data_IF_751003864686
#
_entry.id   IF_751003864686
#
_cell.length_a   1.000
_cell.length_b   1.000
_cell.length_c   1.000
_cell.angle_alpha   90.00
_cell.angle_beta   90.00
_cell.angle_gamma   90.00
#
_symmetry.space_group_name_H-M   'P 1'
#
loop_
_entity.id
_entity.type
_entity.pdbx_description
1 polymer ?
#
# COMPACT_ATOMS: atom_id res chain seq x y z
N UNK A 1 29.42 28.31 38.55
CA UNK A 1 29.65 26.97 38.69
C UNK A 1 28.12 26.51 38.43
N UNK A 2 27.90 26.13 37.21
CA UNK A 2 28.24 25.28 36.54
C UNK A 2 27.77 23.83 36.84
N UNK A 3 27.28 22.75 36.09
CA UNK A 3 26.81 21.79 35.84
C UNK A 3 26.31 20.80 37.19
N UNK A 4 25.33 19.80 37.42
CA UNK A 4 25.45 18.53 36.60
C UNK A 4 23.91 17.79 36.76
N UNK A 5 22.89 18.14 35.44
CA UNK A 5 22.52 17.18 35.13
C UNK A 5 22.52 16.58 34.08
N UNK A 6 22.56 15.57 33.35
CA UNK A 6 22.53 14.94 31.66
C UNK A 6 21.24 15.43 31.20
N UNK A 7 20.89 16.17 30.41
CA UNK A 7 19.94 15.88 29.72
C UNK A 7 19.87 14.78 28.84
N UNK A 8 19.34 13.82 29.09
CA UNK A 8 18.71 12.46 28.22
C UNK A 8 18.78 13.14 26.63
N UNK A 9 19.56 12.57 26.09
CA UNK A 9 19.76 12.97 24.63
C UNK A 9 18.72 12.03 23.84
N UNK A 10 17.69 12.59 23.96
CA UNK A 10 16.37 12.15 22.66
C UNK A 10 17.39 12.07 21.35
N UNK A 11 16.90 10.49 21.10
CA UNK A 11 17.86 10.12 19.79
C UNK A 11 17.18 10.85 19.07
N UNK A 12 16.48 11.83 18.58
CA UNK A 12 16.50 12.44 17.63
C UNK A 12 17.25 12.88 16.31
N UNK A 13 16.90 11.44 15.78
CA UNK A 13 17.94 11.09 14.15
C UNK A 13 17.51 10.40 13.66
N UNK A 14 16.70 11.07 12.92
CA UNK A 14 16.23 11.08 11.68
C UNK A 14 15.63 9.72 10.55
N UNK A 15 14.45 9.88 10.67
CA UNK A 15 13.77 9.16 9.52
C UNK A 15 13.10 10.68 8.86
N UNK A 16 13.32 11.27 7.86
CA UNK A 16 13.44 12.58 7.27
C UNK A 16 12.22 11.87 6.19
N UNK A 17 11.88 10.18 6.05
CA UNK A 17 10.99 9.99 5.00
C UNK A 17 9.94 9.82 5.39
N UNK A 18 9.23 9.97 6.45
CA UNK A 18 8.03 10.08 6.91
C UNK A 18 7.55 11.29 8.44
N UNK A 19 7.21 12.58 7.99
CA UNK A 19 7.22 13.63 9.03
C UNK A 19 6.10 13.22 10.04
N UNK A 20 5.36 12.32 9.98
CA UNK A 20 4.26 12.38 11.00
C UNK A 20 4.41 10.43 11.82
N UNK A 21 5.73 10.04 11.68
CA UNK A 21 5.54 8.50 12.15
C UNK A 21 6.54 9.09 13.61
N UNK A 22 6.28 8.92 14.64
CA UNK A 22 7.51 8.54 15.89
C UNK A 22 7.75 7.26 15.95
N UNK A 23 8.74 7.10 15.58
CA UNK A 23 9.66 5.54 16.51
C UNK A 23 9.36 5.28 17.56
N UNK A 24 8.22 5.03 18.02
CA UNK A 24 8.27 4.62 19.71
C UNK A 24 8.75 3.06 19.95
N UNK A 25 10.50 3.12 20.05
CA UNK A 25 10.80 2.17 20.64
C UNK A 25 10.43 1.38 21.97
N UNK A 26 9.89 0.91 21.66
CA UNK A 26 8.71 0.27 23.19
C UNK A 26 9.65 -1.21 22.87
N UNK A 27 10.15 -1.74 24.36
CA UNK A 27 10.78 -2.87 24.48
C UNK A 27 9.65 -3.78 24.85
N UNK A 28 9.17 -4.66 24.23
CA UNK A 28 7.87 -5.60 24.78
C UNK A 28 8.26 -6.31 26.00
N UNK A 29 7.73 -6.15 26.98
CA UNK A 29 7.83 -7.01 28.25
C UNK A 29 7.86 -8.77 27.96
N UNK A 30 6.83 -8.88 26.70
CA UNK A 30 6.69 -10.37 26.54
C UNK A 30 6.20 -10.87 24.97
N UNK A 31 5.99 -11.65 24.27
CA UNK A 31 5.71 -11.70 23.41
C UNK A 31 4.09 -11.87 22.86
N UNK A 32 3.31 -12.03 23.95
CA UNK A 32 1.79 -11.53 23.76
C UNK A 32 1.79 -10.28 23.57
N UNK A 33 2.36 -9.09 24.64
CA UNK A 33 2.17 -7.97 24.07
C UNK A 33 2.80 -7.10 22.90
N UNK A 34 4.57 -8.01 22.41
CA UNK A 34 4.85 -7.59 21.25
C UNK A 34 3.57 -7.87 20.01
N UNK A 35 2.62 -9.21 20.39
CA UNK A 35 1.87 -9.76 18.74
C UNK A 35 0.36 -8.51 19.46
N UNK A 36 -0.16 -8.22 20.43
CA UNK A 36 -1.35 -7.76 20.48
C UNK A 36 -1.22 -6.06 19.97
N UNK A 37 0.10 -5.67 20.45
CA UNK A 37 0.69 -4.22 19.79
C UNK A 37 0.80 -4.25 18.26
N UNK A 38 1.25 -5.28 17.79
CA UNK A 38 1.38 -5.71 16.21
C UNK A 38 -0.09 -5.51 15.45
N UNK A 39 -0.95 -6.38 16.13
CA UNK A 39 -1.97 -6.42 16.29
C UNK A 39 -3.06 -5.16 15.87
N UNK A 40 -3.09 -4.27 16.72
CA UNK A 40 -3.59 -3.04 17.17
C UNK A 40 -2.79 -2.07 16.12
N UNK A 41 -1.68 -2.52 15.41
CA UNK A 41 -1.38 -1.48 14.25
C UNK A 41 -1.49 -1.77 13.06
N UNK A 42 -1.62 -3.30 12.82
CA UNK A 42 -1.92 -3.55 11.46
C UNK A 42 -3.34 -2.97 11.22
N UNK A 43 -4.70 -3.06 12.43
CA UNK A 43 -5.34 -2.96 12.21
C UNK A 43 -6.07 -1.31 11.88
N UNK A 44 -5.12 -0.33 12.85
CA UNK A 44 -5.00 1.03 12.35
C UNK A 44 -4.64 1.34 10.98
N UNK A 45 -3.12 0.36 10.51
CA UNK A 45 -2.75 0.76 9.06
C UNK A 45 -3.83 0.68 8.17
N UNK A 46 -4.66 -0.68 8.58
CA UNK A 46 -5.73 -1.27 7.48
C UNK A 46 -6.93 -0.16 7.18
N UNK A 47 -7.20 0.15 8.35
CA UNK A 47 -8.31 0.79 8.56
C UNK A 47 -7.72 2.55 7.68
N UNK A 48 -6.70 2.55 8.13
CA UNK A 48 -5.98 4.42 7.23
C UNK A 48 -5.99 3.88 5.59
N UNK A 49 -5.61 2.93 5.37
CA UNK A 49 -6.12 2.24 3.72
C UNK A 49 -7.39 2.27 3.44
N UNK A 50 -8.24 1.87 4.18
CA UNK A 50 -9.48 1.86 3.88
C UNK A 50 -10.35 2.81 3.39
N UNK A 51 -10.06 4.06 4.72
CA UNK A 51 -10.45 5.32 4.13
C UNK A 51 -10.05 6.38 3.02
N UNK A 52 -8.58 5.81 3.00
CA UNK A 52 -7.93 6.71 1.41
C UNK A 52 -8.18 5.98 0.47
N UNK A 53 -8.19 4.44 0.40
CA UNK A 53 -9.73 3.70 -0.81
C UNK A 53 -11.00 4.75 -0.85
N UNK A 54 -11.61 4.96 -0.01
CA UNK A 54 -12.90 5.14 0.18
C UNK A 54 -12.70 7.00 -0.61
N UNK A 55 -11.93 7.40 0.03
CA UNK A 55 -11.60 9.16 -0.54
C UNK A 55 -11.67 9.18 -2.18
N UNK A 56 -10.82 8.24 -2.18
CA UNK A 56 -9.91 7.79 -3.53
C UNK A 56 -11.08 7.81 -4.79
N UNK A 57 -12.32 6.68 -3.98
CA UNK A 57 -13.63 6.15 -4.51
C UNK A 57 -14.63 7.34 -4.71
N UNK A 58 -14.90 8.36 -3.80
CA UNK A 58 -15.52 9.14 -3.87
C UNK A 58 -14.94 10.60 -4.03
N UNK A 59 -13.73 10.94 -4.17
CA UNK A 59 -12.91 12.21 -4.59
C UNK A 59 -11.99 11.54 -5.74
N UNK A 60 -12.50 11.03 -6.78
CA UNK A 60 -10.91 10.49 -7.62
C UNK A 60 -10.40 11.86 -8.17
N UNK A 61 -11.08 12.59 -8.49
CA UNK A 61 -10.24 13.94 -9.26
C UNK A 61 -8.83 14.73 -8.03
N UNK A 62 -9.59 14.56 -7.13
CA UNK A 62 -8.35 15.22 -6.27
C UNK A 62 -7.36 14.03 -5.91
N UNK A 63 -7.55 12.52 -5.54
CA UNK A 63 -6.62 11.96 -4.98
C UNK A 63 -6.03 11.30 -6.75
N UNK A 64 -6.50 11.17 -7.88
CA UNK A 64 -5.84 11.26 -9.45
C UNK A 64 -4.53 11.23 -9.51
N UNK A 65 -4.29 12.80 -9.23
CA UNK A 65 -3.35 13.27 -9.18
C UNK A 65 -1.73 13.34 -8.45
N UNK A 66 -2.68 12.41 -6.87
CA UNK A 66 -1.63 11.97 -6.26
C UNK A 66 -1.01 10.52 -5.87
N UNK A 67 -1.24 10.31 -7.13
CA UNK A 67 -1.04 8.31 -7.22
C UNK A 67 0.15 8.17 -7.32
N UNK A 68 0.90 7.45 -6.88
CA UNK A 68 2.60 7.68 -6.93
C UNK A 68 2.38 6.11 -8.29
N UNK A 69 2.28 6.44 -9.58
CA UNK A 69 2.91 5.11 -10.19
C UNK A 69 3.71 4.22 -9.71
N UNK A 70 3.95 2.95 -10.53
CA UNK A 70 4.75 1.69 -10.43
C UNK A 70 6.08 2.55 -10.37
N UNK A 71 6.89 3.10 -11.42
CA UNK A 71 8.13 3.73 -11.22
C UNK A 71 8.73 4.56 -9.84
N UNK A 72 7.67 5.08 -9.43
CA UNK A 72 7.58 6.32 -8.02
C UNK A 72 7.73 5.46 -6.42
N UNK A 73 7.29 4.39 -7.34
CA UNK A 73 7.15 3.05 -5.82
C UNK A 73 8.12 2.60 -5.80
N UNK A 74 9.12 2.01 -6.89
CA UNK A 74 10.43 1.75 -6.68
C UNK A 74 11.75 2.38 -6.46
N UNK A 75 11.48 4.10 -7.11
CA UNK A 75 12.38 4.45 -6.82
C UNK A 75 12.57 4.59 -5.26
N UNK A 76 11.49 5.03 -4.77
CA UNK A 76 10.97 5.35 -3.20
C UNK A 76 11.56 3.91 -2.41
N UNK A 77 11.85 2.61 -3.04
CA UNK A 77 11.63 1.67 -1.81
C UNK A 77 13.24 1.43 -2.35
N UNK A 78 13.87 2.07 -3.30
CA UNK A 78 15.31 1.77 -3.80
C UNK A 78 16.14 2.65 -2.47
N UNK A 79 15.74 4.31 -2.35
CA UNK A 79 16.25 5.01 -1.62
C UNK A 79 16.18 4.75 0.13
N UNK A 80 14.27 4.15 0.51
CA UNK A 80 14.66 3.47 1.84
C UNK A 80 15.67 2.27 1.72
N UNK A 81 15.63 1.78 1.43
CA UNK A 81 16.64 0.25 1.15
C UNK A 81 18.07 0.59 1.30
N UNK A 82 18.67 1.81 1.00
CA UNK A 82 19.93 2.28 0.81
C UNK A 82 19.91 3.01 2.52
N UNK A 83 18.73 3.60 3.07
CA UNK A 83 19.26 4.41 4.34
C UNK A 83 18.85 4.05 5.49
N UNK A 84 17.82 3.31 5.69
CA UNK A 84 17.33 2.33 6.66
C UNK A 84 16.77 0.96 6.84
N UNK A 85 17.36 0.09 7.28
CA UNK A 85 16.36 -1.40 7.13
C UNK A 85 15.59 -1.35 8.26
N UNK A 86 15.34 -1.06 9.34
CA UNK A 86 14.03 -0.54 9.76
C UNK A 86 12.61 0.34 8.74
N UNK A 87 13.12 1.37 8.13
CA UNK A 87 12.35 1.71 7.34
C UNK A 87 12.03 1.13 5.98
N UNK A 88 12.79 -0.14 5.64
CA UNK A 88 12.45 -0.95 4.91
C UNK A 88 11.56 -2.24 4.92
N UNK A 89 11.35 -2.51 6.54
CA UNK A 89 10.42 -3.32 6.90
C UNK A 89 9.04 -2.25 7.23
N UNK A 90 9.46 -1.12 7.45
CA UNK A 90 8.00 -0.89 7.24
C UNK A 90 7.36 0.03 6.17
N UNK A 91 8.53 0.36 4.94
CA UNK A 91 7.55 0.12 3.72
C UNK A 91 7.14 -0.86 2.91
N UNK A 92 7.79 -2.17 3.31
CA UNK A 92 7.56 -3.37 2.88
C UNK A 92 6.00 -3.73 3.25
N UNK A 93 5.79 -3.15 4.88
CA UNK A 93 4.68 -3.45 5.36
C UNK A 93 3.30 -2.76 4.86
N UNK A 94 3.67 -1.73 4.95
CA UNK A 94 2.90 -0.52 4.06
C UNK A 94 2.02 -0.94 2.61
N UNK A 95 3.60 -1.71 2.02
CA UNK A 95 3.34 -2.20 0.76
C UNK A 95 2.38 -2.96 0.37
N UNK A 96 2.61 -4.15 1.46
CA UNK A 96 1.97 -5.35 1.55
C UNK A 96 0.45 -5.46 1.78
N UNK A 97 0.06 -4.31 3.08
CA UNK A 97 -1.40 -4.05 3.64
C UNK A 97 -1.86 -3.08 2.27
N UNK A 98 -1.51 -2.44 1.53
CA UNK A 98 -2.00 -2.04 0.39
C UNK A 98 -2.52 -2.73 -0.85
N UNK A 99 -1.82 -3.90 -1.12
CA UNK A 99 -1.67 -4.89 -2.10
C UNK A 99 -3.07 -5.64 -1.40
N UNK A 100 -2.71 -6.22 -0.04
CA UNK A 100 -4.02 -6.50 0.73
C UNK A 100 -5.31 -6.57 0.48
N UNK A 101 -5.42 -4.96 0.72
CA UNK A 101 -6.94 -4.19 0.35
C UNK A 101 -7.45 -3.97 -0.62
N UNK A 102 -6.35 -3.67 -1.90
CA UNK A 102 -6.51 -3.92 -3.21
C UNK A 102 -7.09 -5.08 -3.64
N UNK A 103 -6.16 -6.41 -3.48
CA UNK A 103 -6.61 -7.20 -4.02
C UNK A 103 -8.23 -8.16 -3.42
N UNK A 104 -8.62 -7.51 -2.50
CA UNK A 104 -9.96 -7.76 -1.35
C UNK A 104 -11.21 -7.37 -2.56
N UNK A 105 -10.70 -6.11 -3.12
CA UNK A 105 -12.09 -5.31 -3.72
C UNK A 105 -12.25 -7.00 -4.94
N UNK A 106 -13.55 -6.30 -5.16
CA UNK A 106 -14.47 -7.53 -6.40
C UNK A 106 -13.94 -6.68 -7.90
N UNK A 107 -12.67 -7.09 -8.11
CA UNK A 107 -12.29 -6.78 -9.32
C UNK A 107 -11.86 -7.57 -10.10
N UNK A 108 -12.07 -7.96 -11.18
CA UNK A 108 -12.02 -9.17 -11.56
C UNK A 108 -10.45 -9.20 -12.14
N UNK A 109 -9.24 -10.69 -12.06
CA UNK A 109 -7.97 -10.77 -12.07
C UNK A 109 -7.34 -10.69 -10.60
N UNK A 110 -7.92 -9.76 -9.84
CA UNK A 110 -8.11 -10.35 -8.38
C UNK A 110 -8.45 -10.93 -7.63
N UNK A 111 -7.84 -11.35 -6.38
CA UNK A 111 -8.58 -12.62 -5.14
C UNK A 111 -9.81 -12.23 -4.89
N UNK A 112 -9.49 -11.12 -4.36
CA UNK A 112 -11.44 -10.45 -4.28
C UNK A 112 -12.58 -10.50 -5.82
N UNK A 113 -11.77 -10.33 -7.03
CA UNK A 113 -12.79 -10.91 -7.94
C UNK A 113 -13.44 -12.06 -8.23
N UNK A 114 -12.71 -12.87 -8.23
CA UNK A 114 -12.77 -14.73 -7.64
C UNK A 114 -13.72 -15.19 -6.35
N UNK A 115 -13.48 -14.00 -5.42
CA UNK A 115 -14.31 -14.39 -4.24
C UNK A 115 -15.81 -13.22 -4.66
N UNK A 116 -15.72 -12.47 -4.89
CA UNK A 116 -17.35 -11.73 -5.25
C UNK A 116 -17.85 -12.72 -6.45
N UNK A 117 -16.87 -13.57 -7.65
CA UNK A 117 -18.05 -14.45 -8.06
C UNK A 117 -18.75 -15.62 -7.11
N UNK A 118 -17.64 -16.31 -6.58
CA UNK A 118 -18.13 -17.10 -5.35
C UNK A 118 -19.20 -16.84 -4.53
N UNK A 119 -19.18 -15.58 -3.96
CA UNK A 119 -20.39 -15.00 -3.45
C UNK A 119 -21.74 -14.91 -4.27
N UNK A 120 -21.62 -14.53 -5.37
CA UNK A 120 -22.94 -14.64 -6.72
C UNK A 120 -23.32 -15.77 -6.46
N UNK A 121 -22.34 -16.79 -6.96
CA UNK A 121 -22.75 -18.31 -7.15
C UNK A 121 -23.66 -18.65 -5.47
N UNK A 122 -23.22 -18.57 -4.62
CA UNK A 122 -23.54 -18.47 -3.26
C UNK A 122 -24.71 -17.97 -3.07
N UNK A 123 -24.98 -17.16 -3.58
CA UNK A 123 -26.60 -15.99 -3.31
C UNK A 123 -27.62 -16.79 -4.39
N UNK A 124 -27.10 -17.38 -5.51
CA UNK A 124 -27.87 -17.94 -6.41
C UNK A 124 -28.27 -19.27 -6.08
N UNK A 125 -28.03 -19.20 -5.09
CA UNK A 125 -27.99 -21.03 -4.82
C UNK A 125 -27.15 -22.26 -4.96
N UNK A 126 -25.74 -21.77 -5.17
CA UNK A 126 -24.97 -23.11 -5.64
C UNK A 126 -24.58 -23.27 -6.84
N UNK A 127 -25.02 -22.53 -8.09
CA UNK A 127 -25.29 -22.92 -9.27
C UNK A 127 -24.08 -21.93 -9.67
N UNK A 128 -23.25 -22.48 -10.23
CA UNK A 128 -21.82 -22.31 -10.55
C UNK A 128 -22.02 -21.41 -11.93
N UNK A 129 -21.39 -20.53 -12.31
CA UNK A 129 -21.53 -19.77 -13.68
C UNK A 129 -20.77 -20.75 -14.52
N UNK A 130 -21.61 -20.18 -15.82
CA UNK A 130 -20.96 -21.26 -17.22
C UNK A 130 -19.52 -20.61 -16.84
N UNK A 131 -18.36 -22.10 -17.14
CA UNK A 131 -17.29 -21.36 -17.39
C UNK A 131 -16.53 -20.38 -18.38
N UNK A 132 -17.12 -19.91 -19.40
CA UNK A 132 -17.30 -19.55 -20.18
C UNK A 132 -17.71 -17.78 -19.69
N UNK A 133 -18.15 -17.65 -19.10
CA UNK A 133 -19.12 -15.89 -18.59
C UNK A 133 -17.59 -15.89 -17.25
N UNK A 134 -17.41 -16.72 -16.56
CA UNK A 134 -15.90 -16.54 -15.63
C UNK A 134 -15.16 -16.49 -16.60
N UNK A 135 -13.95 -17.16 -17.25
CA UNK A 135 -13.42 -17.00 -17.77
C UNK A 135 -13.20 -15.68 -18.59
N UNK A 136 -14.22 -15.38 -19.22
CA UNK A 136 -14.31 -14.05 -19.85
C UNK A 136 -14.01 -12.93 -18.96
N UNK A 137 -14.89 -12.69 -17.98
CA UNK A 137 -14.66 -11.77 -16.78
C UNK A 137 -13.71 -11.91 -16.09
N UNK A 138 -12.77 -12.93 -15.75
CA UNK A 138 -11.59 -12.99 -14.99
C UNK A 138 -10.29 -12.53 -15.83
N UNK A 139 -10.74 -12.94 -17.37
CA UNK A 139 -9.62 -12.55 -18.96
C UNK A 139 -9.74 -10.89 -18.91
N UNK A 140 -10.81 -10.38 -19.01
CA UNK A 140 -11.25 -9.25 -18.91
C UNK A 140 -10.32 -8.42 -17.96
N UNK A 141 -10.26 -9.20 -16.96
CA UNK A 141 -9.83 -8.14 -15.71
C UNK A 141 -8.02 -8.24 -15.91
N UNK A 142 -7.64 -9.39 -16.45
CA UNK A 142 -6.10 -9.67 -16.18
C UNK A 142 -6.05 -8.01 -17.70
N UNK A 143 -6.54 -8.51 -18.66
CA UNK A 143 -6.23 -7.70 -19.57
C UNK A 143 -6.62 -5.71 -19.67
N UNK A 144 -7.23 -5.56 -18.77
CA UNK A 144 -7.47 -4.23 -17.92
C UNK A 144 -6.14 -3.77 -17.57
N UNK A 145 -5.73 -4.49 -15.80
CA UNK A 145 -4.84 -4.69 -15.09
C UNK A 145 -3.04 -4.74 -16.23
N UNK A 146 -3.17 -5.33 -17.00
CA UNK A 146 -1.99 -5.04 -18.09
C UNK A 146 -1.77 -3.72 -19.02
N UNK A 147 -3.13 -3.38 -19.47
CA UNK A 147 -2.90 -2.02 -20.03
C UNK A 147 -2.90 -0.95 -19.18
N UNK A 148 -3.66 -1.03 -18.12
CA UNK A 148 -3.63 -0.05 -17.13
C UNK A 148 -1.85 0.20 -16.51
N UNK A 149 -1.45 -0.96 -16.50
CA UNK A 149 0.13 -0.92 -16.03
C UNK A 149 1.04 -0.29 -16.50
N UNK A 150 0.75 -0.95 -18.11
CA UNK A 150 1.15 -0.28 -19.68
C UNK A 150 1.46 1.62 -19.43
N UNK A 151 -0.11 2.10 -19.03
CA UNK A 151 -0.43 3.20 -19.45
C UNK A 151 0.27 4.13 -18.31
N UNK A 152 0.39 3.64 -16.96
CA UNK A 152 0.67 3.98 -15.67
C UNK A 152 2.19 4.27 -16.01
N UNK A 153 3.37 2.94 -16.44
CA UNK A 153 4.36 2.89 -16.13
C UNK A 153 4.96 4.08 -17.43
N UNK A 154 3.98 4.07 -18.73
CA UNK A 154 4.50 5.27 -19.68
C UNK A 154 3.88 6.57 -19.12
N UNK A 155 3.32 7.36 -18.36
CA UNK A 155 3.01 8.20 -18.10
C UNK A 155 3.80 8.33 -17.12
N UNK A 156 4.27 7.86 -16.14
CA UNK A 156 5.57 7.86 -15.11
C UNK A 156 6.49 8.39 -15.79
N UNK A 157 7.34 7.50 -16.48
CA UNK A 157 8.42 7.58 -17.37
C UNK A 157 8.24 9.03 -17.85
N UNK A 158 7.66 9.31 -18.80
CA UNK A 158 7.26 10.82 -19.18
C UNK A 158 7.05 12.16 -18.33
N UNK A 159 6.53 11.89 -17.22
CA UNK A 159 6.43 12.56 -16.22
C UNK A 159 7.70 12.37 -14.98
N UNK A 160 8.76 11.89 -15.55
CA UNK A 160 10.32 12.25 -14.99
C UNK A 160 10.70 13.29 -15.56
N UNK A 161 11.64 14.50 -14.59
CA UNK A 161 11.60 15.87 -14.99
C UNK A 161 13.03 15.49 -15.99
N UNK A 162 13.78 14.42 -15.99
CA UNK A 162 14.66 14.09 -17.34
C UNK A 162 14.07 14.20 -18.44
N UNK A 163 13.33 13.80 -19.32
CA UNK A 163 12.41 14.38 -20.65
C UNK A 163 12.02 15.61 -20.92
N UNK A 164 11.22 16.16 -19.69
CA UNK A 164 10.89 17.77 -19.88
C UNK A 164 11.97 18.58 -19.75
N UNK A 165 13.52 18.28 -19.36
CA UNK A 165 14.50 19.16 -19.78
C UNK A 165 15.17 18.58 -21.41
N UNK A 166 14.81 17.85 -21.80
CA UNK A 166 15.18 17.71 -23.35
C UNK A 166 14.11 18.24 -24.20
N UNK A 167 13.56 18.54 -23.84
CA UNK A 167 12.49 19.10 -24.42
C UNK A 167 12.10 20.39 -24.81
#
# INVERSE_FOLDING_TARGET
MSSLLPARKASEDWCGAFPNFRIMRTHPADIFEALHFAAREFVSLTATILDGLKQTFFNFSQTAGKVSGPVAIIATGAEVARTSLDGLFQFAAVINLNLAVINLLPLPALDGGTLALLLVEAARGGRKLPREVEQRIMSSGIFLVLVLGLILIVRDTLNLDFIKEML
#
